data_IF_585440301595
#
_entry.id   IF_585440301595
#
_cell.length_a   1.000
_cell.length_b   1.000
_cell.length_c   1.000
_cell.angle_alpha   90.00
_cell.angle_beta   90.00
_cell.angle_gamma   90.00
#
_symmetry.space_group_name_H-M   'P 1'
#
loop_
_entity.id
_entity.type
_entity.pdbx_description
1 polymer ?
#
# COMPACT_ATOMS: atom_id res chain seq x y z
N UNK A 1 -6.87 -3.93 31.77
CA UNK A 1 -5.97 -4.97 31.87
C UNK A 1 -5.97 -6.41 31.40
N UNK A 2 -5.46 -6.96 30.36
CA UNK A 2 -5.68 -8.41 30.05
C UNK A 2 -4.22 -8.86 30.08
N UNK A 3 -3.61 -8.94 30.56
CA UNK A 3 -2.20 -9.93 30.33
C UNK A 3 -2.27 -11.46 29.99
N UNK A 4 -2.34 -11.85 28.74
CA UNK A 4 -2.23 -13.04 28.36
C UNK A 4 -0.56 -13.41 28.27
N UNK A 5 -0.69 -14.48 29.34
CA UNK A 5 0.59 -14.76 29.91
C UNK A 5 1.47 -16.08 28.57
N UNK A 6 2.29 -15.74 27.41
CA UNK A 6 2.90 -17.02 26.82
C UNK A 6 4.10 -17.62 27.80
N UNK A 7 3.65 -19.12 27.75
CA UNK A 7 4.72 -19.82 28.13
C UNK A 7 5.40 -20.55 26.95
N UNK A 8 6.54 -20.66 26.75
CA UNK A 8 7.40 -21.27 25.75
C UNK A 8 7.03 -22.91 25.99
N UNK A 9 6.88 -23.44 25.37
CA UNK A 9 6.22 -25.21 25.26
C UNK A 9 7.32 -25.43 24.29
N UNK A 10 8.32 -26.34 24.34
CA UNK A 10 9.35 -27.42 24.10
C UNK A 10 8.63 -27.86 22.96
N UNK A 11 9.38 -27.95 22.02
CA UNK A 11 8.35 -29.08 20.55
C UNK A 11 8.90 -30.46 20.79
N UNK A 12 10.39 -30.71 21.35
CA UNK A 12 11.25 -31.84 21.10
C UNK A 12 10.62 -32.75 21.59
N UNK A 13 9.33 -33.15 23.02
CA UNK A 13 9.11 -34.07 23.63
C UNK A 13 7.10 -34.38 23.32
N UNK A 14 7.03 -33.78 22.73
CA UNK A 14 5.48 -34.11 22.72
C UNK A 14 4.91 -35.12 21.99
N UNK A 15 4.05 -35.73 23.39
CA UNK A 15 4.04 -37.33 23.25
C UNK A 15 2.27 -37.02 22.35
N UNK A 16 1.95 -37.80 21.19
CA UNK A 16 1.34 -37.66 20.44
C UNK A 16 -0.65 -37.32 21.21
N UNK A 17 -0.61 -38.25 22.22
CA UNK A 17 -1.71 -37.55 23.15
C UNK A 17 -1.74 -36.55 23.46
N UNK A 18 -0.91 -35.65 23.09
CA UNK A 18 -0.71 -33.93 23.56
C UNK A 18 -1.38 -33.26 22.57
N UNK A 19 -1.10 -33.77 21.36
CA UNK A 19 -1.41 -33.39 19.87
C UNK A 19 -3.41 -33.37 19.96
N UNK A 20 -3.80 -35.07 20.32
CA UNK A 20 -4.98 -35.10 20.59
C UNK A 20 -6.27 -34.29 21.04
N UNK A 21 -5.37 -33.81 22.33
CA UNK A 21 -5.81 -33.51 23.21
C UNK A 21 -5.81 -31.98 23.14
N UNK A 22 -5.26 -31.45 22.36
CA UNK A 22 -5.02 -29.91 21.86
C UNK A 22 -6.28 -29.60 20.63
N UNK A 23 -6.54 -31.10 19.72
CA UNK A 23 -7.73 -31.08 18.86
C UNK A 23 -8.56 -31.29 19.74
N UNK A 24 -8.93 -31.83 20.71
CA UNK A 24 -10.45 -32.04 21.53
C UNK A 24 -10.42 -30.83 22.63
N UNK A 25 -9.71 -29.88 22.71
CA UNK A 25 -10.06 -28.86 23.51
C UNK A 25 -11.02 -27.62 23.05
N UNK A 26 -11.04 -27.59 22.08
CA UNK A 26 -11.75 -27.03 20.70
C UNK A 26 -11.15 -25.96 20.83
N UNK A 27 -9.82 -25.81 19.74
CA UNK A 27 -9.74 -24.64 19.31
C UNK A 27 -10.02 -23.98 18.97
N UNK A 28 -10.42 -22.67 19.56
CA UNK A 28 -11.93 -21.28 17.98
C UNK A 28 -11.36 -21.55 17.16
N UNK A 29 -12.51 -22.11 16.33
CA UNK A 29 -13.02 -22.20 15.10
C UNK A 29 -13.25 -20.86 14.88
N UNK A 30 -12.71 -19.98 14.64
CA UNK A 30 -13.70 -18.57 14.18
C UNK A 30 -14.01 -18.92 12.81
N UNK A 31 -15.55 -19.46 12.58
CA UNK A 31 -16.33 -19.34 12.09
C UNK A 31 -16.75 -18.16 11.51
N UNK A 32 -16.76 -17.44 10.24
CA UNK A 32 -16.67 -16.32 9.73
C UNK A 32 -17.77 -16.59 9.08
N UNK A 33 -19.06 -15.57 9.28
CA UNK A 33 -20.53 -16.01 8.88
C UNK A 33 -20.18 -15.95 7.40
N UNK A 34 -20.61 -16.75 6.45
CA UNK A 34 -20.74 -16.77 5.11
C UNK A 34 -21.27 -15.18 4.36
N UNK A 35 -22.23 -14.61 5.08
CA UNK A 35 -22.14 -13.17 4.98
C UNK A 35 -21.11 -12.25 4.59
N UNK A 36 -19.84 -12.50 5.33
CA UNK A 36 -18.96 -11.49 4.50
C UNK A 36 -18.04 -12.44 3.60
N UNK A 37 -18.15 -13.61 3.18
CA UNK A 37 -17.17 -13.99 2.53
C UNK A 37 -17.83 -14.91 1.17
N UNK A 38 -18.82 -14.21 0.41
CA UNK A 38 -19.68 -14.63 -0.55
C UNK A 38 -18.30 -14.58 -2.17
N UNK A 39 -18.27 -15.24 -2.05
CA UNK A 39 -17.07 -15.73 -3.46
C UNK A 39 -17.40 -16.17 -4.25
N UNK A 40 -18.76 -16.76 -5.05
CA UNK A 40 -19.93 -16.60 -6.21
C UNK A 40 -20.39 -15.58 -6.54
N UNK A 41 -18.88 -15.38 -7.66
CA UNK A 41 -19.00 -14.14 -8.43
C UNK A 41 -20.27 -14.24 -9.41
N UNK A 42 -21.46 -14.97 -9.42
CA UNK A 42 -22.59 -14.72 -10.20
C UNK A 42 -23.15 -14.50 -8.79
N UNK A 43 -24.01 -14.62 -7.95
CA UNK A 43 -24.70 -14.37 -6.91
C UNK A 43 -24.40 -12.99 -6.03
N UNK A 44 -23.13 -12.50 -6.51
CA UNK A 44 -22.80 -11.23 -6.25
C UNK A 44 -23.28 -9.77 -7.16
N UNK A 45 -22.83 -10.42 -8.85
CA UNK A 45 -23.30 -9.63 -9.40
C UNK A 45 -24.60 -9.46 -9.77
N UNK A 46 -25.28 -10.43 -10.00
CA UNK A 46 -26.90 -10.27 -9.55
C UNK A 46 -27.45 -9.76 -8.53
N UNK A 47 -26.83 -9.41 -7.32
CA UNK A 47 -27.37 -8.73 -6.18
C UNK A 47 -27.82 -7.17 -6.20
N UNK A 48 -27.53 -6.64 -7.96
CA UNK A 48 -27.97 -5.51 -7.89
C UNK A 48 -26.75 -4.15 -7.69
N UNK A 49 -25.73 -4.93 -7.07
CA UNK A 49 -24.45 -3.95 -6.99
C UNK A 49 -23.58 -4.06 -7.84
N UNK A 50 -22.62 -2.58 -7.94
CA UNK A 50 -21.87 -2.01 -9.37
C UNK A 50 -20.94 -3.21 -8.85
N UNK A 51 -20.46 -3.81 -9.94
CA UNK A 51 -19.54 -4.76 -10.05
C UNK A 51 -17.95 -4.22 -10.67
N UNK A 52 -17.02 -4.42 -9.92
CA UNK A 52 -15.80 -3.51 -10.85
C UNK A 52 -14.90 -4.85 -10.65
N UNK A 53 -14.55 -4.67 -12.08
CA UNK A 53 -13.39 -5.86 -12.04
C UNK A 53 -12.13 -5.55 -12.15
N UNK A 54 -11.16 -6.46 -11.74
CA UNK A 54 -10.34 -5.82 -11.15
C UNK A 54 -9.23 -7.58 -11.73
N UNK A 55 -8.50 -7.13 -12.54
CA UNK A 55 -7.73 -8.13 -13.70
C UNK A 55 -6.09 -7.80 -13.65
N UNK A 56 -5.46 -8.67 -12.45
CA UNK A 56 -4.23 -8.84 -12.15
C UNK A 56 -3.25 -9.69 -13.03
N UNK A 57 -1.81 -9.55 -13.57
CA UNK A 57 -1.04 -10.62 -14.06
C UNK A 57 -0.15 -10.45 -12.71
N UNK A 58 0.16 -11.78 -12.29
CA UNK A 58 1.60 -12.04 -11.20
C UNK A 58 2.85 -12.24 -12.37
N UNK A 59 3.84 -11.45 -12.64
CA UNK A 59 4.84 -11.83 -13.11
C UNK A 59 6.29 -11.12 -12.88
N UNK A 60 7.05 -11.72 -13.03
CA UNK A 60 8.67 -11.58 -12.30
C UNK A 60 9.35 -10.50 -13.57
N UNK A 61 9.68 -9.28 -12.75
CA UNK A 61 10.74 -8.37 -14.16
C UNK A 61 11.99 -8.06 -13.26
N UNK A 62 12.80 -7.38 -14.34
CA UNK A 62 13.45 -7.00 -13.72
C UNK A 62 13.93 -5.59 -13.95
N UNK A 63 14.08 -4.97 -12.39
CA UNK A 63 13.49 -3.23 -12.26
C UNK A 63 14.77 -2.49 -12.17
N UNK A 64 14.83 -1.30 -12.67
CA UNK A 64 16.22 -0.28 -12.29
C UNK A 64 15.83 0.03 -10.62
N UNK A 65 17.44 0.17 -10.02
CA UNK A 65 17.48 0.96 -8.64
C UNK A 65 18.39 1.54 -8.85
N UNK A 66 18.96 2.66 -7.60
CA UNK A 66 20.15 3.25 -7.45
C UNK A 66 21.60 2.94 -8.44
N UNK A 67 21.94 3.63 -8.64
CA UNK A 67 23.21 3.25 -9.09
C UNK A 67 23.58 2.57 -10.28
N UNK A 68 23.06 2.64 -11.02
CA UNK A 68 22.89 1.73 -12.45
C UNK A 68 22.55 0.42 -12.06
N UNK A 69 22.43 -0.08 -11.33
CA UNK A 69 22.07 -1.79 -11.38
C UNK A 69 20.43 -2.49 -11.00
N UNK A 70 20.52 -3.38 -10.99
CA UNK A 70 18.74 -3.70 -10.97
C UNK A 70 18.41 -4.24 -10.43
N UNK A 71 17.24 -5.03 -10.02
CA UNK A 71 17.01 -6.07 -8.45
C UNK A 71 15.24 -6.53 -9.23
N UNK A 72 15.43 -7.88 -8.93
CA UNK A 72 14.55 -8.50 -9.68
C UNK A 72 13.44 -8.97 -8.76
N UNK A 73 12.35 -7.94 -9.11
CA UNK A 73 11.20 -7.58 -8.53
C UNK A 73 9.92 -8.95 -8.83
N UNK A 74 9.05 -9.25 -8.01
CA UNK A 74 7.77 -9.43 -8.22
C UNK A 74 6.36 -8.89 -8.59
N UNK A 75 5.64 -8.72 -9.46
CA UNK A 75 5.07 -7.72 -9.45
C UNK A 75 3.55 -8.32 -10.42
N UNK A 76 2.41 -7.66 -9.48
CA UNK A 76 1.37 -7.29 -10.66
C UNK A 76 1.12 -6.45 -11.40
N UNK A 77 0.98 -7.13 -12.54
CA UNK A 77 1.00 -6.31 -13.70
C UNK A 77 2.25 -5.31 -14.22
N UNK A 78 3.53 -6.06 -14.60
CA UNK A 78 4.75 -5.62 -14.97
C UNK A 78 4.85 -4.29 -14.24
N UNK A 79 4.66 -4.04 -12.90
CA UNK A 79 4.74 -2.51 -12.22
C UNK A 79 5.13 -3.00 -10.57
N UNK A 80 5.89 -1.72 -10.30
CA UNK A 80 6.07 -1.80 -8.96
C UNK A 80 5.29 -0.18 -8.42
N UNK A 81 4.45 0.26 -7.81
CA UNK A 81 3.26 -0.92 -7.00
C UNK A 81 1.91 -1.33 -8.04
N UNK A 82 1.53 -2.48 -7.90
CA UNK A 82 0.69 -2.73 -8.51
C UNK A 82 -0.44 -1.63 -9.01
N UNK A 83 -1.42 -1.80 -9.97
CA UNK A 83 -2.40 -1.25 -10.29
C UNK A 83 -3.25 -0.87 -9.37
N UNK A 84 -4.24 0.50 -9.09
CA UNK A 84 -4.49 0.77 -7.78
C UNK A 84 -6.00 0.31 -8.23
N UNK A 85 -6.30 0.06 -6.91
CA UNK A 85 -8.07 -0.58 -7.13
C UNK A 85 -8.90 0.63 -6.36
N UNK A 86 -10.01 1.11 -7.43
CA UNK A 86 -10.51 2.59 -6.61
C UNK A 86 -12.37 1.79 -6.83
N UNK A 87 -12.95 1.79 -5.70
CA UNK A 87 -14.49 1.38 -5.79
C UNK A 87 -14.93 1.72 -4.60
N UNK A 88 -16.48 2.23 -4.87
CA UNK A 88 -17.27 2.80 -3.17
C UNK A 88 -17.76 1.84 -2.22
N UNK A 89 -17.48 1.81 -1.24
CA UNK A 89 -18.18 0.84 -0.17
C UNK A 89 -19.64 0.50 -0.97
N UNK A 90 -19.68 -0.77 -0.86
CA UNK A 90 -20.54 -1.62 -1.12
C UNK A 90 -21.19 -2.11 -2.35
N UNK A 91 -19.66 -1.54 -3.29
CA UNK A 91 -19.35 -2.39 -4.65
C UNK A 91 -19.04 -3.58 -5.03
N UNK A 92 -19.23 -4.51 -5.07
CA UNK A 92 -18.61 -6.04 -6.02
C UNK A 92 -17.27 -5.61 -6.10
N UNK A 93 -16.04 -6.10 -5.89
CA UNK A 93 -15.06 -6.55 -6.69
C UNK A 93 -14.96 -8.00 -7.27
N UNK A 94 -14.35 -8.02 -8.48
CA UNK A 94 -14.25 -9.27 -8.86
C UNK A 94 -12.43 -9.37 -9.33
N UNK A 95 -11.81 -9.77 -8.44
CA UNK A 95 -10.47 -10.40 -8.74
C UNK A 95 -10.22 -11.15 -9.52
N UNK A 96 -9.59 -11.04 -10.90
CA UNK A 96 -8.92 -12.25 -11.08
C UNK A 96 -7.46 -11.91 -11.41
N UNK A 97 -6.42 -13.43 -11.13
CA UNK A 97 -5.45 -13.21 -11.11
C UNK A 97 -4.99 -14.02 -12.25
N UNK A 98 -4.01 -13.67 -13.13
CA UNK A 98 -3.30 -14.68 -14.40
C UNK A 98 -2.35 -14.42 -14.05
N UNK A 99 -1.51 -16.17 -14.05
CA UNK A 99 0.19 -16.08 -13.98
C UNK A 99 0.22 -17.14 -15.44
N UNK A 100 1.17 -16.05 -16.08
CA UNK A 100 1.82 -16.58 -17.64
C UNK A 100 2.72 -18.05 -17.35
N UNK A 101 2.23 -18.90 -18.13
CA UNK A 101 2.57 -20.11 -18.24
C UNK A 101 4.03 -20.49 -18.38
N UNK A 102 5.36 -19.54 -18.63
CA UNK A 102 6.20 -18.57 -18.71
C UNK A 102 7.16 -18.35 -17.21
N UNK A 103 6.00 -18.05 -16.11
CA UNK A 103 6.75 -17.43 -14.67
C UNK A 103 7.30 -19.26 -14.14
N UNK A 104 8.10 -18.84 -13.52
CA UNK A 104 8.62 -19.44 -12.65
C UNK A 104 7.92 -20.60 -11.09
N UNK A 105 7.22 -18.99 -10.48
CA UNK A 105 6.63 -19.10 -9.19
C UNK A 105 5.29 -18.82 -9.38
N UNK A 106 4.45 -19.56 -8.20
CA UNK A 106 3.03 -19.38 -8.51
C UNK A 106 2.89 -17.98 -7.36
N UNK A 107 1.78 -18.03 -7.49
CA UNK A 107 1.44 -16.15 -7.07
C UNK A 107 0.14 -16.51 -6.71
N UNK A 108 -0.47 -15.62 -5.39
CA UNK A 108 -2.10 -15.26 -5.15
C UNK A 108 -2.05 -13.66 -5.18
N UNK A 109 -3.33 -13.35 -4.51
CA UNK A 109 -3.72 -12.26 -4.45
C UNK A 109 -4.66 -11.93 -3.27
N UNK A 110 -3.95 -11.68 -2.21
CA UNK A 110 -4.89 -11.61 -0.35
C UNK A 110 -4.83 -9.63 -0.98
N UNK A 111 -6.61 -9.53 -0.85
CA UNK A 111 -6.92 -8.13 -0.62
C UNK A 111 -7.35 -7.90 1.12
N UNK A 112 -6.91 -6.55 1.41
CA UNK A 112 -7.23 -6.71 2.77
C UNK A 112 -8.50 -5.89 2.91
N UNK A 113 -9.39 -5.40 2.11
CA UNK A 113 -10.31 -4.76 2.05
C UNK A 113 -11.46 -5.84 1.87
N UNK A 114 -10.97 -7.27 1.35
CA UNK A 114 -12.19 -8.29 1.54
C UNK A 114 -12.72 -9.34 2.38
N UNK A 115 -12.46 -8.79 3.70
CA UNK A 115 -13.23 -9.68 4.93
C UNK A 115 -13.44 -11.04 4.80
N UNK A 116 -12.83 -11.72 3.94
CA UNK A 116 -13.23 -13.09 3.41
C UNK A 116 -12.03 -14.24 4.37
N UNK A 117 -12.15 -15.47 3.99
CA UNK A 117 -11.02 -16.56 4.56
C UNK A 117 -10.21 -16.58 4.04
N UNK A 118 -8.77 -16.54 4.14
CA UNK A 118 -7.46 -16.79 3.13
C UNK A 118 -7.56 -17.67 2.30
N UNK A 119 -8.14 -18.78 2.89
CA UNK A 119 -8.28 -20.11 1.66
C UNK A 119 -8.43 -19.45 0.26
N UNK A 120 -9.70 -18.01 -0.25
CA UNK A 120 -9.66 -17.75 -1.16
C UNK A 120 -8.67 -17.30 -2.11
N UNK A 121 -7.44 -16.87 -1.17
CA UNK A 121 -5.84 -16.70 -1.74
C UNK A 121 -5.03 -17.50 -2.04
N UNK A 122 -5.41 -18.75 -2.41
CA UNK A 122 -4.49 -19.79 -2.75
C UNK A 122 -3.28 -19.10 -4.14
N UNK A 123 -2.98 -19.91 -3.72
CA UNK A 123 -1.57 -20.43 -5.12
C UNK A 123 -2.20 -20.37 -6.22
N UNK A 124 -2.25 -19.37 -7.33
CA UNK A 124 -2.23 -19.96 -8.58
C UNK A 124 -1.08 -20.04 -9.54
N UNK A 125 -1.05 -21.05 -9.92
CA UNK A 125 -0.02 -21.86 -10.71
C UNK A 125 1.07 -21.12 -12.12
N UNK A 126 1.85 -20.81 -12.75
CA UNK A 126 2.31 -20.97 -13.97
C UNK A 126 1.24 -21.63 -15.24
N UNK A 127 0.23 -20.58 -15.74
CA UNK A 127 -0.42 -20.93 -16.96
C UNK A 127 -1.47 -20.89 -16.39
N UNK A 128 -2.15 -20.46 -15.21
CA UNK A 128 -3.66 -20.42 -14.53
C UNK A 128 -3.97 -19.61 -14.65
N UNK A 129 -5.24 -19.28 -13.83
CA UNK A 129 -6.28 -18.02 -13.42
C UNK A 129 -6.88 -18.68 -12.57
N UNK A 130 -6.94 -17.71 -11.31
CA UNK A 130 -8.11 -17.67 -10.18
C UNK A 130 -9.07 -16.84 -10.43
N UNK A 131 -10.02 -16.76 -9.61
CA UNK A 131 -11.48 -15.97 -9.63
C UNK A 131 -11.81 -15.55 -8.42
N UNK A 132 -11.91 -14.57 -7.73
CA UNK A 132 -12.81 -14.31 -6.40
C UNK A 132 -13.97 -12.78 -6.82
N UNK A 133 -15.15 -12.99 -6.04
CA UNK A 133 -15.42 -11.79 -5.66
C UNK A 133 -15.45 -11.59 -4.19
N UNK A 134 -15.80 -10.40 -4.11
CA UNK A 134 -16.39 -9.39 -2.74
C UNK A 134 -16.66 -8.57 -2.55
N UNK A 135 -17.70 -7.51 -1.57
CA UNK A 135 -18.02 -6.76 -1.48
C UNK A 135 -17.13 -5.69 -0.70
N UNK A 136 -16.98 -4.67 -1.01
CA UNK A 136 -15.92 -3.79 -0.22
C UNK A 136 -16.97 -2.97 0.52
N UNK A 137 -17.01 -3.90 1.91
CA UNK A 137 -17.93 -3.12 2.89
C UNK A 137 -17.36 -2.03 4.38
N UNK A 138 -16.18 -1.89 4.32
CA UNK A 138 -15.39 -1.01 4.86
C UNK A 138 -14.64 0.03 3.97
N UNK A 139 -15.36 1.58 3.92
CA UNK A 139 -14.33 2.65 3.36
C UNK A 139 -13.14 3.06 3.91
N UNK A 140 -11.95 3.05 2.95
CA UNK A 140 -10.51 3.23 3.71
C UNK A 140 -9.33 3.06 2.20
N UNK A 141 -8.30 3.33 3.15
CA UNK A 141 -7.06 2.84 2.17
C UNK A 141 -6.89 1.51 2.63
N UNK A 142 -6.84 0.54 2.09
CA UNK A 142 -6.05 -1.21 2.12
C UNK A 142 -4.74 -1.66 1.56
N UNK A 143 -4.18 -2.36 1.67
CA UNK A 143 -3.51 -2.94 0.71
C UNK A 143 -4.00 -4.09 0.24
N UNK A 144 -3.68 -4.69 -0.83
CA UNK A 144 -3.30 -6.11 -1.79
C UNK A 144 -2.53 -6.15 -1.81
N UNK A 145 -2.13 -7.79 -1.75
CA UNK A 145 -0.20 -8.19 -2.08
C UNK A 145 -0.51 -9.77 -2.02
N UNK A 146 0.40 -10.37 -2.68
CA UNK A 146 0.85 -11.96 -2.93
C UNK A 146 0.24 -12.22 -1.66
N UNK A 147 -0.47 -13.30 -1.73
CA UNK A 147 -0.65 -13.91 -0.60
C UNK A 147 0.32 -15.33 -0.15
N UNK A 148 0.38 -15.90 1.61
CA UNK A 148 1.09 -16.54 1.44
C UNK A 148 0.88 -17.85 1.52
N UNK A 149 -0.33 -18.12 1.25
CA UNK A 149 -1.43 -19.72 1.25
C UNK A 149 -0.76 -20.56 -0.26
N UNK A 150 -0.59 -21.57 0.87
CA UNK A 150 0.58 -22.41 -0.06
C UNK A 150 1.65 -21.97 -0.83
N UNK A 151 2.10 -20.69 -0.68
CA UNK A 151 3.13 -20.27 -1.05
C UNK A 151 4.33 -20.29 -0.05
N UNK A 152 5.88 -20.25 -0.73
CA UNK A 152 6.67 -20.60 -0.17
C UNK A 152 7.22 -18.82 -0.26
N UNK A 153 7.67 -18.54 0.70
CA UNK A 153 8.89 -16.99 1.00
C UNK A 153 7.41 -15.67 1.09
N UNK A 154 7.03 -15.94 1.33
CA UNK A 154 5.39 -14.60 1.24
C UNK A 154 6.27 -13.45 1.13
N UNK A 155 7.17 -13.11 2.21
CA UNK A 155 7.96 -11.78 2.48
C UNK A 155 8.67 -11.33 1.34
N UNK A 156 9.11 -12.96 0.34
CA UNK A 156 10.09 -12.04 -0.77
C UNK A 156 9.00 -11.52 -1.76
N UNK A 157 7.82 -12.77 -1.75
CA UNK A 157 6.78 -11.79 -3.08
C UNK A 157 6.68 -10.68 -2.68
N UNK A 158 5.93 -9.99 -1.02
CA UNK A 158 5.66 -9.07 -0.92
C UNK A 158 6.69 -7.55 -1.13
N UNK A 159 7.72 -7.84 -0.50
CA UNK A 159 9.01 -7.26 -0.78
C UNK A 159 9.49 -6.85 -2.00
N UNK A 160 9.52 -7.49 -2.51
CA UNK A 160 10.17 -7.32 -3.98
C UNK A 160 9.10 -6.80 -4.77
N UNK A 161 8.18 -6.25 -4.78
CA UNK A 161 7.11 -5.64 -5.09
C UNK A 161 5.69 -6.38 -5.37
N UNK A 162 4.89 -7.22 -4.84
CA UNK A 162 4.03 -7.54 -5.05
C UNK A 162 2.85 -6.98 -4.57
N UNK A 163 2.88 -5.84 -4.40
CA UNK A 163 1.95 -4.91 -3.74
C UNK A 163 0.66 -4.05 -3.99
N UNK A 164 -0.36 -3.35 -4.29
CA UNK A 164 -0.85 -2.14 -4.06
C UNK A 164 -1.83 -1.63 -3.44
N UNK A 165 -2.65 -1.18 -3.33
CA UNK A 165 -3.24 -0.05 -2.86
C UNK A 165 -4.98 -0.35 -3.32
N UNK A 166 -5.70 -0.72 -2.61
CA UNK A 166 -6.95 -0.92 -2.72
C UNK A 166 -7.84 0.62 -2.09
N UNK A 167 -8.03 1.46 -2.79
CA UNK A 167 -9.39 2.60 -2.12
C UNK A 167 -10.71 2.38 -2.22
N UNK A 168 -11.21 2.01 -0.71
CA UNK A 168 -12.78 2.01 -0.91
C UNK A 168 -13.58 3.70 -0.73
N UNK A 169 -13.82 4.13 -1.66
CA UNK A 169 -14.26 5.33 -1.52
C UNK A 169 -15.64 5.73 -0.50
N UNK A 170 -15.63 5.71 0.76
CA UNK A 170 -17.65 6.28 1.42
C UNK A 170 -18.78 6.33 0.78
N UNK A 171 -19.74 5.96 0.83
CA UNK A 171 -20.86 5.66 -0.15
C UNK A 171 -21.36 6.63 -0.40
N UNK A 172 -21.41 7.43 1.21
CA UNK A 172 -21.90 8.44 1.49
C UNK A 172 -20.79 9.85 1.02
N UNK A 173 -20.00 10.14 0.30
CA UNK A 173 -18.97 10.39 0.09
C UNK A 173 -17.80 11.07 1.34
N UNK A 174 -16.81 11.41 0.86
CA UNK A 174 -15.88 11.99 2.11
C UNK A 174 -16.43 13.32 3.29
N UNK A 175 -16.00 13.31 3.76
CA UNK A 175 -16.21 14.65 4.74
C UNK A 175 -15.21 16.23 4.13
N UNK A 176 -15.93 17.08 4.35
CA UNK A 176 -15.27 18.38 3.75
C UNK A 176 -13.87 18.89 4.97
N UNK A 177 -13.05 19.55 4.36
CA UNK A 177 -11.74 19.12 5.35
C UNK A 177 -12.36 20.73 5.68
N UNK A 178 -11.78 20.54 7.17
CA UNK A 178 -11.69 22.31 7.87
C UNK A 178 -10.30 22.13 8.24
N UNK A 179 -9.70 23.50 7.89
CA UNK A 179 -8.27 24.11 8.17
C UNK A 179 -8.84 25.63 9.37
N UNK A 180 -7.79 25.00 10.17
CA UNK A 180 -7.83 25.95 11.49
C UNK A 180 -6.14 26.81 10.99
N UNK A 181 -6.46 27.81 10.94
CA UNK A 181 -5.32 28.89 11.03
C UNK A 181 -5.48 30.40 11.67
N UNK A 182 -4.67 31.20 11.88
CA UNK A 182 -4.82 32.83 12.11
C UNK A 182 -4.98 33.19 11.35
N UNK A 183 -5.60 34.70 11.33
CA UNK A 183 -5.63 36.11 10.94
C UNK A 183 -5.41 37.23 11.81
N UNK A 184 -4.86 38.21 11.42
CA UNK A 184 -4.62 39.49 12.08
C UNK A 184 -5.67 40.55 11.49
N UNK A 185 -6.65 41.21 12.37
CA UNK A 185 -7.10 42.18 12.04
C UNK A 185 -7.29 42.83 12.99
N UNK A 186 -7.20 44.33 12.71
CA UNK A 186 -6.42 45.63 12.96
C UNK A 186 -5.69 45.45 14.75
N UNK A 187 -4.73 44.37 14.32
CA UNK A 187 -3.93 44.00 15.40
C UNK A 187 -3.95 43.13 16.52
N UNK A 188 -5.71 42.50 16.21
CA UNK A 188 -5.93 41.20 17.09
C UNK A 188 -5.84 39.95 16.06
N UNK A 189 -5.16 38.94 16.60
CA UNK A 189 -5.28 38.03 16.39
C UNK A 189 -6.76 36.82 16.31
N UNK A 190 -7.14 36.51 15.28
CA UNK A 190 -8.06 35.43 15.66
C UNK A 190 -8.32 34.34 15.04
N UNK A 191 -8.80 33.28 15.52
CA UNK A 191 -8.78 32.21 14.81
C UNK A 191 -9.41 32.29 13.27
N UNK A 192 -9.27 31.82 12.26
CA UNK A 192 -9.58 31.71 11.06
C UNK A 192 -9.81 30.39 10.43
N UNK A 193 -10.68 29.75 10.40
CA UNK A 193 -11.84 28.50 9.92
C UNK A 193 -12.05 28.39 8.33
N UNK A 194 -11.51 27.73 7.72
CA UNK A 194 -11.86 27.42 6.68
C UNK A 194 -12.14 26.12 6.53
N UNK A 195 -13.49 25.65 5.48
CA UNK A 195 -13.84 24.81 4.86
C UNK A 195 -13.50 24.55 3.37
N UNK A 196 -13.21 23.41 2.94
CA UNK A 196 -13.01 23.25 1.84
C UNK A 196 -13.78 22.17 1.24
N UNK A 197 -14.17 21.66 -0.06
CA UNK A 197 -15.26 20.76 -0.26
C UNK A 197 -14.15 19.84 -0.03
N UNK A 198 -14.67 18.26 -0.31
CA UNK A 198 -14.92 16.96 -0.30
C UNK A 198 -13.81 16.61 -1.21
N UNK A 199 -13.83 17.61 -1.80
CA UNK A 199 -12.94 16.69 -3.77
C UNK A 199 -11.83 17.53 -3.03
N UNK A 200 -10.77 16.92 -3.58
CA UNK A 200 -9.32 16.90 -3.49
C UNK A 200 -8.75 16.46 -4.70
N UNK A 201 -7.61 17.04 -5.28
CA UNK A 201 -6.27 16.89 -5.74
C UNK A 201 -5.91 15.22 -5.05
N UNK A 202 -6.00 14.42 -5.96
CA UNK A 202 -5.47 12.84 -5.25
C UNK A 202 -3.91 12.51 -5.60
N UNK A 203 -3.33 11.68 -4.45
CA UNK A 203 -1.95 11.12 -4.86
C UNK A 203 -1.79 10.03 -4.27
N UNK A 204 -1.53 8.93 -4.63
CA UNK A 204 -1.32 7.72 -4.13
C UNK A 204 0.39 7.68 -3.76
N UNK A 205 0.64 7.20 -2.46
CA UNK A 205 2.00 7.29 -2.00
C UNK A 205 2.22 5.94 -1.28
N UNK A 206 3.24 4.90 -1.75
CA UNK A 206 2.91 3.50 -1.36
C UNK A 206 4.53 3.09 -0.93
N UNK A 207 4.58 2.66 0.40
CA UNK A 207 6.00 2.65 0.78
C UNK A 207 6.33 1.31 0.58
N UNK A 208 8.06 1.11 0.45
CA UNK A 208 8.79 -0.27 0.81
C UNK A 208 10.01 -0.30 0.94
N UNK A 209 10.48 -1.15 1.92
CA UNK A 209 11.95 -1.42 2.30
C UNK A 209 12.34 -2.98 1.52
N UNK A 210 13.02 -2.04 1.00
CA UNK A 210 13.80 -3.59 -0.04
C UNK A 210 15.54 -4.05 0.74
N UNK A 211 15.34 -5.59 0.64
CA UNK A 211 16.28 -6.15 1.41
C UNK A 211 16.86 -7.10 0.14
N UNK A 212 18.08 -6.52 -0.25
CA UNK A 212 18.73 -6.63 -1.89
C UNK A 212 19.95 -7.35 -1.64
N UNK A 213 20.49 -8.36 -1.84
CA UNK A 213 22.20 -8.87 -2.08
C UNK A 213 22.67 -8.22 -2.93
N UNK A 214 23.76 -7.43 -3.29
CA UNK A 214 24.90 -6.54 -3.94
C UNK A 214 23.78 -7.12 -5.76
N UNK A 215 23.67 -8.38 -5.74
CA UNK A 215 23.23 -9.14 -7.55
C UNK A 215 22.22 -8.15 -7.78
N UNK A 216 21.41 -8.01 -6.23
CA UNK A 216 19.66 -7.55 -6.53
C UNK A 216 18.14 -8.50 -6.36
N UNK A 217 19.59 -9.55 -5.73
CA UNK A 217 18.26 -10.65 -5.49
C UNK A 217 17.85 -10.39 -3.93
N UNK A 218 16.36 -11.01 -3.63
CA UNK A 218 15.91 -10.76 -2.07
C UNK A 218 16.59 -11.67 -1.30
N UNK A 219 17.09 -10.73 0.09
CA UNK A 219 17.73 -11.43 0.72
C UNK A 219 17.13 -11.17 2.39
N UNK A 220 16.70 -12.52 2.74
CA UNK A 220 15.74 -12.51 4.05
C UNK A 220 16.55 -12.39 5.02
N UNK A 221 18.04 -12.77 5.32
CA UNK A 221 18.79 -12.61 6.29
C UNK A 221 18.95 -10.90 6.69
N UNK A 222 18.56 -9.90 5.74
CA UNK A 222 19.19 -8.88 5.90
C UNK A 222 16.95 -8.49 6.13
N UNK A 223 16.54 -8.63 5.77
CA UNK A 223 14.94 -8.74 6.15
C UNK A 223 14.78 -8.70 7.38
N UNK A 224 15.07 -10.28 8.02
CA UNK A 224 15.18 -10.73 9.69
C UNK A 224 15.74 -10.03 11.15
N UNK A 225 16.50 -9.03 10.11
CA UNK A 225 17.58 -8.53 10.73
C UNK A 225 16.74 -6.88 11.01
N UNK A 226 16.12 -6.56 10.06
CA UNK A 226 15.64 -5.28 9.90
C UNK A 226 16.77 -4.17 9.09
N UNK A 227 17.51 -4.94 8.48
CA UNK A 227 18.78 -4.05 7.76
C UNK A 227 18.52 -3.52 6.27
N UNK A 228 17.64 -3.02 6.44
CA UNK A 228 17.16 -2.36 4.89
C UNK A 228 18.53 -1.75 3.54
N UNK A 229 18.33 -2.12 2.62
CA UNK A 229 19.13 -2.02 1.73
C UNK A 229 18.65 -0.66 1.18
N UNK A 230 17.35 -0.53 1.17
CA UNK A 230 16.75 0.47 0.32
C UNK A 230 15.54 0.97 0.81
N UNK A 231 14.90 2.05 0.88
CA UNK A 231 13.64 2.58 0.71
C UNK A 231 13.14 2.76 -0.26
N UNK A 232 11.50 2.87 -0.73
CA UNK A 232 11.07 3.59 -2.20
C UNK A 232 9.95 3.80 -1.82
N UNK A 233 9.21 5.06 -2.13
CA UNK A 233 8.26 5.48 -2.77
C UNK A 233 7.60 5.29 -4.26
N UNK A 234 6.35 4.55 -4.29
CA UNK A 234 5.61 4.15 -5.59
C UNK A 234 6.77 3.37 -6.23
N UNK A 235 7.72 2.13 -5.60
CA UNK A 235 8.53 1.32 -6.55
C UNK A 235 9.91 1.76 -7.00
N UNK A 236 9.96 3.15 -6.53
CA UNK A 236 11.42 3.84 -6.97
C UNK A 236 12.25 4.70 -5.33
N UNK A 237 13.19 4.60 -5.37
CA UNK A 237 14.14 5.54 -4.53
C UNK A 237 14.04 6.48 -5.17
N UNK A 238 14.38 7.70 -4.39
CA UNK A 238 14.06 9.52 -4.78
C UNK A 238 13.11 9.71 -5.75
N UNK A 239 12.20 9.05 -6.29
CA UNK A 239 11.28 8.88 -7.31
C UNK A 239 10.50 10.40 -7.41
N UNK A 240 10.61 11.25 -6.27
CA UNK A 240 9.88 12.06 -6.74
C UNK A 240 10.90 13.75 -6.30
N UNK A 241 12.56 13.43 -6.46
CA UNK A 241 13.32 14.81 -6.74
C UNK A 241 13.40 15.24 -8.03
N UNK A 242 14.04 16.12 -8.19
CA UNK A 242 14.01 16.40 -9.84
C UNK A 242 15.22 16.04 -10.28
N UNK A 243 14.92 16.16 -11.88
CA UNK A 243 15.62 15.31 -12.88
C UNK A 243 15.95 17.10 -14.10
N UNK A 244 16.72 16.12 -14.70
CA UNK A 244 17.44 17.26 -15.77
C UNK A 244 16.36 18.50 -16.23
N UNK A 245 15.44 18.21 -16.66
CA UNK A 245 14.27 19.40 -17.15
C UNK A 245 13.85 19.96 -16.11
N UNK A 246 13.93 19.75 -14.80
CA UNK A 246 13.11 20.85 -14.13
C UNK A 246 14.65 21.38 -13.33
N UNK A 247 16.00 20.75 -13.67
CA UNK A 247 17.61 21.71 -13.32
C UNK A 247 17.77 22.67 -14.63
N UNK A 248 17.44 22.52 -15.75
CA UNK A 248 17.09 23.46 -16.71
C UNK A 248 16.16 24.80 -16.60
N UNK A 249 14.54 24.11 -16.47
CA UNK A 249 13.58 24.83 -15.96
C UNK A 249 14.18 26.05 -15.06
N UNK A 250 15.09 25.58 -13.71
CA UNK A 250 14.75 26.70 -12.48
C UNK A 250 15.92 27.07 -12.43
N UNK A 251 17.32 26.58 -12.79
CA UNK A 251 18.76 26.89 -13.25
C UNK A 251 19.16 27.62 -14.49
N UNK A 252 19.04 26.68 -15.43
CA UNK A 252 19.08 27.14 -16.87
C UNK A 252 20.06 26.10 -17.60
N UNK A 253 20.64 24.53 -16.72
CA UNK A 253 21.21 24.77 -16.94
C UNK A 253 21.02 22.72 -16.44
N UNK A 254 20.49 21.77 -17.76
CA UNK A 254 20.56 20.74 -16.90
C UNK A 254 21.74 20.01 -16.36
N UNK A 255 22.64 20.05 -16.09
CA UNK A 255 23.93 19.83 -15.86
C UNK A 255 23.94 20.38 -13.49
N UNK A 256 23.35 21.14 -13.65
CA UNK A 256 23.06 21.85 -12.15
C UNK A 256 21.71 21.09 -11.61
N UNK A 257 22.12 20.02 -11.04
CA UNK A 257 21.29 19.79 -9.88
C UNK A 257 20.61 20.73 -8.81
N UNK A 258 19.43 20.30 -8.46
CA UNK A 258 18.41 21.26 -7.51
C UNK A 258 18.96 20.20 -6.55
N UNK A 259 19.07 19.44 -6.58
CA UNK A 259 18.91 18.94 -4.99
C UNK A 259 20.82 17.60 -5.28
N UNK A 260 20.76 17.74 -4.56
CA UNK A 260 21.77 17.14 -3.89
C UNK A 260 22.05 14.79 -4.45
N UNK A 261 20.96 14.37 -5.09
CA UNK A 261 20.73 13.31 -5.09
C UNK A 261 20.15 13.05 -6.00
N UNK A 262 19.79 13.18 -7.62
CA UNK A 262 19.22 13.09 -8.84
C UNK A 262 19.55 12.27 -9.30
N UNK A 263 19.23 10.67 -8.97
CA UNK A 263 19.46 9.35 -9.99
C UNK A 263 19.22 8.88 -11.03
N UNK A 264 17.87 9.56 -11.39
CA UNK A 264 17.11 9.36 -12.46
C UNK A 264 16.65 10.84 -13.35
N UNK A 265 18.14 11.38 -13.50
CA UNK A 265 17.73 12.55 -13.99
C UNK A 265 18.30 12.48 -15.49
N UNK A 266 18.40 11.57 -16.24
CA UNK A 266 18.17 11.40 -17.83
C UNK A 266 16.91 11.23 -18.21
N UNK A 267 16.80 11.93 -19.21
CA UNK A 267 15.59 11.17 -20.65
C UNK A 267 15.60 9.97 -20.80
N UNK A 268 16.89 9.73 -21.02
CA UNK A 268 17.09 7.98 -21.42
C UNK A 268 16.43 6.99 -20.35
N UNK A 269 15.94 7.58 -19.26
CA UNK A 269 15.34 6.45 -17.94
C UNK A 269 13.79 6.77 -18.37
N UNK A 270 13.29 7.17 -19.14
CA UNK A 270 11.70 6.99 -19.98
C UNK A 270 10.73 6.89 -18.68
N UNK A 271 9.91 6.00 -18.69
CA UNK A 271 9.06 5.91 -17.80
C UNK A 271 9.44 5.87 -16.14
N UNK A 272 10.89 5.56 -15.38
CA UNK A 272 11.36 5.67 -14.62
C UNK A 272 12.23 7.07 -14.27
N UNK A 273 12.32 7.77 -15.37
CA UNK A 273 12.39 9.17 -14.92
C UNK A 273 11.66 9.42 -13.26
N UNK A 274 11.64 10.64 -12.50
CA UNK A 274 11.47 11.05 -11.47
C UNK A 274 10.32 12.37 -11.69
N UNK A 275 9.20 11.80 -11.29
CA UNK A 275 7.54 13.23 -11.24
C UNK A 275 7.72 13.43 -10.21
N UNK A 276 7.46 15.19 -10.00
CA UNK A 276 7.65 15.22 -9.29
C UNK A 276 5.65 15.78 -8.66
N UNK A 277 5.10 16.01 -7.86
CA UNK A 277 4.00 16.37 -6.99
C UNK A 277 3.66 17.67 -7.45
N UNK A 278 2.95 18.27 -8.21
CA UNK A 278 2.67 19.68 -8.45
C UNK A 278 0.99 19.51 -7.73
N UNK A 279 0.92 20.87 -6.74
CA UNK A 279 -0.52 21.47 -6.42
C UNK A 279 -0.19 22.51 -6.53
N UNK A 280 -1.50 23.28 -6.05
CA UNK A 280 -1.38 25.07 -6.23
C UNK A 280 -1.83 25.49 -5.18
N UNK A 281 -1.52 26.50 -4.52
CA UNK A 281 -1.55 27.01 -3.11
C UNK A 281 -2.82 27.05 -2.75
N UNK A 282 -3.43 27.36 -1.47
CA UNK A 282 -4.98 27.09 -1.41
C UNK A 282 -5.93 26.08 -2.02
N UNK A 283 -5.22 25.34 -2.42
CA UNK A 283 -5.61 23.79 -2.72
C UNK A 283 -5.84 22.31 -2.00
N UNK A 284 -6.95 21.72 -1.90
CA UNK A 284 -7.18 20.67 -1.04
C UNK A 284 -6.81 19.62 -1.96
N UNK A 285 -5.71 19.21 -1.05
CA UNK A 285 -5.16 18.01 -1.34
C UNK A 285 -5.23 16.45 -0.64
N UNK A 286 -5.22 15.36 -1.08
CA UNK A 286 -5.51 14.23 -0.53
C UNK A 286 -4.73 13.40 -0.79
N UNK A 287 -3.52 12.86 0.27
CA UNK A 287 -3.02 11.31 -0.17
C UNK A 287 -3.14 10.05 0.48
N UNK A 288 -3.42 9.14 -0.33
CA UNK A 288 -3.62 7.91 -0.22
C UNK A 288 -2.30 6.88 0.73
N UNK A 289 -1.71 7.13 1.58
CA UNK A 289 -1.09 6.61 1.83
C UNK A 289 -0.51 5.31 2.48
N UNK A 290 0.48 4.19 2.18
CA UNK A 290 0.16 2.89 2.33
C UNK A 290 1.88 2.32 2.36
N UNK A 291 2.13 1.99 3.81
CA UNK A 291 3.15 1.42 4.09
C UNK A 291 2.94 -0.57 4.00
N UNK A 292 3.49 -0.70 3.09
CA UNK A 292 3.66 -2.07 2.10
C UNK A 292 4.51 -3.14 2.83
N UNK A 293 5.69 -2.47 3.26
CA UNK A 293 6.92 -3.35 4.31
C UNK A 293 6.13 -3.77 5.63
N UNK A 294 7.59 -4.10 6.31
CA UNK A 294 7.67 -4.19 7.52
C UNK A 294 8.53 -3.33 8.61
N UNK A 295 8.84 -2.05 8.40
CA UNK A 295 9.46 -0.99 9.31
C UNK A 295 8.18 0.10 9.11
N UNK A 296 8.43 0.99 10.58
CA UNK A 296 7.38 1.66 10.08
C UNK A 296 8.41 2.73 9.65
N UNK A 297 7.04 4.09 9.00
CA UNK A 297 7.51 4.95 8.32
C UNK A 297 6.90 5.98 9.25
N UNK A 298 7.86 7.20 9.30
CA UNK A 298 7.18 8.94 9.81
C UNK A 298 7.17 9.58 8.79
N UNK A 299 5.90 9.64 8.14
CA UNK A 299 5.49 10.24 7.33
C UNK A 299 5.93 12.05 7.28
N UNK A 300 6.40 12.66 6.97
CA UNK A 300 6.74 14.20 6.79
C UNK A 300 6.86 14.87 5.62
N UNK A 301 6.44 15.93 5.98
CA UNK A 301 6.30 17.16 4.48
C UNK A 301 6.82 18.28 5.00
N UNK A 302 7.57 18.90 4.86
CA UNK A 302 8.82 19.79 4.73
C UNK A 302 7.96 21.20 4.83
N UNK A 303 7.99 21.87 5.85
CA UNK A 303 7.14 23.11 5.71
C UNK A 303 5.99 23.45 5.93
N UNK A 304 5.32 21.96 6.01
CA UNK A 304 3.72 21.83 5.94
C UNK A 304 3.39 20.86 7.43
N UNK A 305 1.67 21.54 8.05
CA UNK A 305 1.11 20.45 9.32
C UNK A 305 0.03 19.85 8.39
N UNK A 306 0.16 18.54 8.99
CA UNK A 306 -1.04 17.63 8.36
C UNK A 306 -2.54 18.48 8.63
N UNK A 307 -3.10 18.56 8.02
CA UNK A 307 -4.40 18.97 8.34
C UNK A 307 -5.49 18.53 8.68
N UNK A 308 -5.50 16.73 8.39
CA UNK A 308 -6.34 15.29 8.84
C UNK A 308 -5.27 14.27 7.87
N UNK A 309 -5.74 13.71 9.38
CA UNK A 309 -4.77 12.55 9.13
C UNK A 309 -6.02 11.19 9.69
N UNK A 310 -6.32 10.28 8.27
CA UNK A 310 -7.54 9.41 8.59
C UNK A 310 -6.94 8.38 8.33
N UNK A 311 -7.03 6.81 9.83
CA UNK A 311 -6.87 5.75 9.96
C UNK A 311 -8.01 4.95 9.60
N UNK A 312 -8.15 3.74 8.47
CA UNK A 312 -9.65 3.39 8.75
C UNK A 312 -10.56 4.18 7.97
N UNK A 313 -12.23 4.57 8.97
CA UNK A 313 -12.84 5.57 8.83
C UNK A 313 -13.05 6.58 9.91
N UNK A 314 -11.81 6.90 10.50
CA UNK A 314 -11.55 7.71 11.98
C UNK A 314 -10.39 8.31 11.81
N UNK A 315 -10.79 9.69 11.76
CA UNK A 315 -9.53 10.92 11.79
C UNK A 315 -8.84 10.99 13.78
N UNK A 316 -7.51 10.69 13.26
CA UNK A 316 -6.98 10.46 14.43
C UNK A 316 -6.24 11.68 14.86
N UNK A 317 -6.07 12.41 13.86
CA UNK A 317 -4.97 13.87 14.09
C UNK A 317 -5.96 14.97 13.19
N UNK A 318 -5.98 16.33 13.61
CA UNK A 318 -6.63 17.52 12.97
C UNK A 318 -5.56 18.70 12.62
N UNK A 319 -4.30 17.71 12.97
CA UNK A 319 -2.99 19.09 12.95
C UNK A 319 -1.97 18.38 13.72
N UNK A 320 -0.80 17.36 13.08
CA UNK A 320 0.39 16.96 13.28
C UNK A 320 1.08 17.20 11.89
N UNK A 321 2.66 17.41 12.66
CA UNK A 321 3.66 17.76 12.11
C UNK A 321 4.07 16.41 11.21
N UNK A 322 3.97 15.30 12.30
CA UNK A 322 4.39 13.88 11.01
C UNK A 322 3.65 12.82 12.41
N UNK A 323 3.13 11.88 11.26
CA UNK A 323 2.21 10.79 11.48
C UNK A 323 3.05 9.50 11.15
N UNK A 324 3.13 8.54 12.53
CA UNK A 324 3.54 7.04 12.28
C UNK A 324 2.72 6.37 11.47
N UNK A 325 3.12 5.83 10.42
CA UNK A 325 2.82 4.82 9.85
C UNK A 325 3.28 3.48 10.16
N UNK A 326 2.93 2.49 10.70
CA UNK A 326 3.23 1.30 10.75
C UNK A 326 3.78 0.63 9.11
N UNK A 327 4.64 -0.90 9.39
CA UNK A 327 4.14 -1.54 8.48
C UNK A 327 2.86 -2.28 8.03
N UNK A 328 2.54 -2.67 6.89
CA UNK A 328 1.55 -3.18 6.37
C UNK A 328 0.49 -2.04 6.57
N UNK A 329 0.28 -1.17 7.06
CA UNK A 329 -0.82 0.26 6.96
C UNK A 329 -0.86 1.35 6.52
N UNK A 330 -2.08 1.71 6.43
CA UNK A 330 -2.79 2.84 5.16
C UNK A 330 -3.69 3.30 5.84
N UNK A 331 -3.41 5.26 5.55
CA UNK A 331 -4.04 6.43 5.95
C UNK A 331 -4.21 7.43 4.96
N UNK A 332 -4.93 8.06 5.14
CA UNK A 332 -5.39 9.21 4.15
C UNK A 332 -5.00 10.38 5.02
N UNK A 333 -4.26 11.42 4.20
CA UNK A 333 -4.10 12.77 4.81
C UNK A 333 -4.12 13.85 3.92
N UNK A 334 -5.08 14.37 4.30
CA UNK A 334 -5.75 15.68 3.44
C UNK A 334 -5.19 16.71 4.03
N UNK A 335 -4.66 17.48 3.37
CA UNK A 335 -3.86 18.73 3.65
C UNK A 335 -4.40 20.21 2.48
N UNK A 336 -4.24 21.56 3.03
CA UNK A 336 -4.16 22.58 2.12
C UNK A 336 -2.76 23.02 1.88
N UNK A 337 -1.75 23.05 0.45
CA UNK A 337 -0.60 24.20 0.84
C UNK A 337 -0.96 25.79 0.74
N UNK A 338 0.22 26.54 1.21
CA UNK A 338 -0.01 28.01 1.81
C UNK A 338 0.84 28.43 0.87
#
# INVERSE_FOLDING_TARGET
>A
QTQVGAQSLGVSKMNADVIEQIHQMGGLQLVMPEAFAVTDCGALSDSGRKVVEFNLTGESVTLPIMGGKTYHAMTFSGQVPGPTLRVTQGDVVKMTLSIPADEVTGHGNDMHASQMSADNFESVNPGQTSQYCYIAQSAGTFKYHCSGVHLIGMDQHVLSGMYGIAIVDPIDGYNKLMVEKTSVNNGKVSLDRKFYDADALEFTLQYNQLYLTPEGNYDAGAMFQHHNTATVVNGMQFGYVPNMVHNLLVKGDANKNIFVAQPWNGLENKQYQSQLLFVENDQHVRLFVENQGNEPVFFHIVGEILDRVTQGNRVQSAATETWLLGGSQGMIVDLVFD
#
